data_IF_899927937818
#
_entry.id   IF_899927937818
#
_cell.length_a   1.000
_cell.length_b   1.000
_cell.length_c   1.000
_cell.angle_alpha   90.00
_cell.angle_beta   90.00
_cell.angle_gamma   90.00
#
_symmetry.space_group_name_H-M   'P 1'
#
loop_
_entity.id
_entity.type
_entity.pdbx_description
1 polymer ?
#
# COMPACT_ATOMS: atom_id res chain seq x y z
N UNK A 1 -10.92 -2.01 16.48
CA UNK A 1 -11.11 -2.10 14.93
C UNK A 1 -9.70 -1.17 14.75
N UNK A 2 -9.18 -1.55 13.36
CA UNK A 2 -7.85 -0.65 12.96
C UNK A 2 -8.72 -0.34 11.33
N UNK A 3 -7.75 1.05 10.65
CA UNK A 3 -7.83 1.08 9.26
C UNK A 3 -6.71 1.51 8.84
N UNK A 4 -6.32 1.66 7.71
CA UNK A 4 -4.97 2.27 6.75
C UNK A 4 -6.00 3.03 6.03
N UNK A 5 -5.36 4.26 5.64
CA UNK A 5 -6.12 5.41 4.41
C UNK A 5 -4.45 5.45 4.15
N UNK A 6 -5.22 5.21 2.52
CA UNK A 6 -3.90 5.75 1.38
C UNK A 6 -4.20 6.65 0.52
N UNK A 7 -3.21 7.77 0.24
CA UNK A 7 -3.75 8.51 -1.19
C UNK A 7 -4.76 8.00 -1.93
N UNK A 8 -4.16 7.11 -2.59
CA UNK A 8 -5.17 6.42 -3.70
C UNK A 8 -5.36 7.07 -4.91
N UNK A 9 -6.56 7.71 -5.48
CA UNK A 9 -6.44 8.84 -6.77
C UNK A 9 -5.70 10.25 -6.03
N UNK A 10 -5.43 10.46 -5.31
CA UNK A 10 -4.33 11.74 -4.77
C UNK A 10 -4.07 12.61 -5.60
N UNK A 11 -3.66 13.91 -5.43
CA UNK A 11 -2.88 14.54 -6.08
C UNK A 11 -2.08 14.39 -7.51
N UNK A 12 -1.28 13.71 -7.14
CA UNK A 12 -0.23 13.13 -7.87
C UNK A 12 -0.79 12.05 -9.17
N UNK A 13 -2.11 11.24 -9.10
CA UNK A 13 -2.68 10.97 -10.24
C UNK A 13 -3.15 11.14 -11.66
N UNK A 14 -3.69 10.55 -12.51
CA UNK A 14 -3.55 11.11 -14.02
C UNK A 14 -4.30 12.50 -13.94
N UNK A 15 -3.66 13.21 -14.82
CA UNK A 15 -4.46 14.50 -14.99
C UNK A 15 -5.89 14.21 -15.90
N UNK A 16 -6.18 13.25 -16.39
CA UNK A 16 -7.00 13.02 -17.01
C UNK A 16 -8.13 11.97 -16.58
N UNK A 17 -7.49 11.91 -15.10
CA UNK A 17 -8.71 10.99 -14.06
C UNK A 17 -9.61 11.80 -13.36
N UNK A 18 -10.03 11.30 -12.61
CA UNK A 18 -10.75 12.00 -11.08
C UNK A 18 -9.65 11.71 -10.35
N UNK A 19 -9.57 12.83 -9.59
CA UNK A 19 -8.81 12.85 -8.26
C UNK A 19 -9.31 13.42 -7.21
N UNK A 20 -9.00 13.21 -5.55
CA UNK A 20 -9.28 13.46 -4.94
C UNK A 20 -7.65 14.78 -3.89
N UNK A 21 -8.67 15.53 -4.11
CA UNK A 21 -7.69 16.87 -3.07
C UNK A 21 -7.92 16.63 -1.90
N UNK A 22 -9.14 16.31 -1.62
CA UNK A 22 -9.13 16.35 0.29
C UNK A 22 -8.28 15.98 1.23
N UNK A 23 -8.50 15.75 2.46
CA UNK A 23 -7.98 14.97 3.05
C UNK A 23 -8.27 13.72 3.23
N UNK A 24 -7.46 12.72 3.74
CA UNK A 24 -7.22 11.22 3.56
C UNK A 24 -8.63 11.49 4.97
N UNK A 25 -9.44 10.40 4.65
CA UNK A 25 -10.91 10.38 5.54
C UNK A 25 -11.26 9.47 5.65
N UNK A 26 -12.55 8.64 6.39
CA UNK A 26 -12.64 7.30 6.82
C UNK A 26 -14.47 7.19 7.14
N UNK A 27 -14.81 6.47 6.82
CA UNK A 27 -16.36 5.96 7.12
C UNK A 27 -16.33 4.69 7.76
N UNK A 28 -17.19 4.14 8.09
CA UNK A 28 -17.17 2.57 8.51
C UNK A 28 -17.99 2.39 9.64
N UNK A 29 -18.68 1.45 9.51
CA UNK A 29 -20.16 0.90 10.43
C UNK A 29 -20.26 -0.68 10.55
N UNK A 30 -19.86 -1.22 12.05
CA UNK A 30 -19.93 -2.42 12.25
C UNK A 30 -21.23 -2.60 12.94
N UNK A 31 -22.15 -3.15 12.45
CA UNK A 31 -23.45 -3.73 12.93
C UNK A 31 -23.58 -5.29 13.58
N UNK A 32 -24.05 -4.92 14.88
CA UNK A 32 -23.83 -6.70 15.36
C UNK A 32 -25.10 -7.10 15.90
N UNK A 33 -25.28 -7.90 15.50
CA UNK A 33 -26.76 -8.50 16.04
C UNK A 33 -26.56 -9.73 16.64
N UNK A 34 -26.88 -9.74 18.33
CA UNK A 34 -26.48 -10.78 19.24
C UNK A 34 -27.63 -11.80 19.33
N UNK A 35 -27.37 -12.92 19.83
CA UNK A 35 -28.20 -14.41 20.39
C UNK A 35 -29.18 -13.92 20.45
N UNK A 36 -29.50 -12.77 21.60
CA UNK A 36 -31.23 -12.39 22.26
C UNK A 36 -31.91 -11.56 21.35
N UNK A 37 -31.13 -11.17 20.21
CA UNK A 37 -31.85 -9.91 18.97
C UNK A 37 -31.55 -8.49 19.47
N UNK A 38 -30.84 -8.05 20.17
CA UNK A 38 -30.10 -6.48 20.47
C UNK A 38 -28.81 -6.20 19.84
N UNK A 39 -29.12 -5.48 19.59
CA UNK A 39 -27.88 -4.66 18.41
C UNK A 39 -27.09 -3.60 18.69
N UNK A 40 -26.02 -4.02 18.12
CA UNK A 40 -24.72 -2.72 18.66
C UNK A 40 -24.20 -2.49 17.62
N UNK A 41 -24.14 -1.31 17.34
CA UNK A 41 -23.46 -0.39 16.05
C UNK A 41 -22.20 0.23 16.58
N UNK A 42 -21.06 -0.41 16.37
CA UNK A 42 -20.01 0.62 15.98
C UNK A 42 -19.89 1.14 14.72
N UNK A 43 -19.24 2.81 14.67
CA UNK A 43 -18.83 4.14 13.93
C UNK A 43 -18.01 4.81 13.89
N UNK A 44 -17.64 4.90 13.28
CA UNK A 44 -16.61 6.28 12.99
C UNK A 44 -17.27 7.62 13.38
N UNK A 45 -16.83 7.84 14.98
CA UNK A 45 -16.78 9.30 15.28
C UNK A 45 -15.82 10.23 16.04
N UNK A 46 -16.08 10.64 16.54
CA UNK A 46 -14.79 11.54 17.15
C UNK A 46 -13.95 10.69 18.22
N UNK A 47 -14.43 9.79 19.11
CA UNK A 47 -13.37 8.58 19.87
C UNK A 47 -12.24 8.51 19.39
N UNK A 48 -12.58 7.79 17.76
CA UNK A 48 -11.34 7.68 17.14
C UNK A 48 -10.07 8.32 17.44
N UNK A 49 -9.05 7.24 17.53
CA UNK A 49 -7.55 8.08 17.46
C UNK A 49 -7.11 7.94 15.87
N UNK A 50 -5.75 8.54 15.84
CA UNK A 50 -4.68 8.31 14.77
C UNK A 50 -3.53 8.19 14.63
N UNK A 51 -2.73 7.55 14.05
CA UNK A 51 -1.29 7.61 14.44
C UNK A 51 -0.47 7.58 13.01
N UNK A 52 0.63 8.25 12.75
CA UNK A 52 1.45 7.76 11.23
C UNK A 52 1.82 6.67 11.24
N UNK A 53 2.24 5.50 10.63
CA UNK A 53 2.49 4.09 10.52
C UNK A 53 3.72 3.93 9.46
N UNK A 54 4.06 2.99 9.17
CA UNK A 54 5.32 2.66 8.69
C UNK A 54 5.26 2.70 6.95
N UNK A 55 4.49 2.94 6.84
CA UNK A 55 3.86 3.61 5.50
C UNK A 55 4.35 5.29 5.63
N UNK A 56 5.55 5.45 5.17
CA UNK A 56 5.93 6.83 4.95
C UNK A 56 5.72 7.69 3.47
N UNK A 57 5.15 7.08 2.76
CA UNK A 57 4.50 7.46 1.34
C UNK A 57 4.07 6.41 0.55
N UNK A 58 2.82 6.91 0.21
CA UNK A 58 1.94 5.74 -0.68
C UNK A 58 1.83 6.50 -2.47
N UNK A 59 1.43 6.21 -3.37
CA UNK A 59 1.41 6.88 -4.18
C UNK A 59 1.23 5.66 -5.55
N UNK A 60 0.03 6.06 -6.38
CA UNK A 60 -0.49 4.86 -7.37
C UNK A 60 0.50 4.99 -9.04
N UNK A 61 1.33 6.00 -8.95
CA UNK A 61 2.57 5.47 -10.02
C UNK A 61 4.05 5.91 -9.33
N UNK A 62 4.23 6.54 -8.14
CA UNK A 62 5.58 6.51 -7.76
C UNK A 62 5.82 5.56 -6.54
N UNK A 63 4.66 4.64 -5.94
CA UNK A 63 4.82 3.63 -5.34
C UNK A 63 4.71 3.27 -3.91
N UNK A 64 5.48 2.99 -3.15
CA UNK A 64 5.16 3.54 -1.53
C UNK A 64 6.57 3.02 -0.92
N UNK A 65 6.31 3.68 0.20
CA UNK A 65 7.71 3.40 1.20
C UNK A 65 7.36 3.14 2.58
N UNK A 66 8.50 2.56 3.13
CA UNK A 66 8.07 1.88 3.90
C UNK A 66 9.40 1.62 4.98
N UNK A 67 8.59 2.28 6.37
CA UNK A 67 9.41 1.87 7.15
C UNK A 67 9.55 1.14 8.40
N UNK A 68 9.59 -0.03 8.46
CA UNK A 68 9.33 -1.04 9.49
C UNK A 68 9.85 -0.73 10.85
N UNK A 69 10.71 0.03 11.23
CA UNK A 69 11.16 0.13 12.30
C UNK A 69 9.64 1.57 13.48
N UNK A 70 9.33 1.74 12.08
CA UNK A 70 7.93 2.81 12.56
C UNK A 70 6.63 1.53 12.98
N UNK A 71 6.63 0.24 13.03
CA UNK A 71 5.59 -1.18 13.18
C UNK A 71 5.10 -0.39 14.79
N UNK A 72 3.87 -0.74 14.64
CA UNK A 72 3.46 -0.76 16.10
C UNK A 72 3.12 -2.39 16.41
N UNK A 73 3.32 -3.02 16.85
CA UNK A 73 3.07 -4.54 17.33
C UNK A 73 1.31 -4.57 17.54
N UNK A 74 0.32 -5.06 17.33
CA UNK A 74 -0.80 -5.32 18.13
C UNK A 74 -1.60 -4.16 18.21
N UNK A 75 -1.68 -3.06 16.74
CA UNK A 75 -2.36 -1.57 17.18
C UNK A 75 -3.58 -1.86 16.45
N UNK A 76 -4.02 -3.18 16.01
CA UNK A 76 -5.26 -3.09 15.59
C UNK A 76 -6.38 -4.86 16.11
N UNK A 77 -5.16 -4.30 17.34
CA UNK A 77 -5.96 -5.70 18.85
C UNK A 77 -6.54 -4.74 19.87
N UNK A 78 -7.57 -5.46 20.49
CA UNK A 78 -8.01 -5.18 21.69
C UNK A 78 -6.69 -4.54 22.96
N UNK A 79 -6.88 -3.76 23.46
CA UNK A 79 -5.80 -3.39 24.78
C UNK A 79 -4.79 -3.06 24.28
N UNK A 80 -4.58 -2.33 22.96
CA UNK A 80 -3.27 -1.41 22.33
C UNK A 80 -3.34 -0.28 23.22
N UNK A 81 -2.14 0.09 23.93
CA UNK A 81 -1.71 1.45 24.35
C UNK A 81 -1.84 2.72 23.33
N UNK A 82 -2.78 3.19 22.91
CA UNK A 82 -2.99 3.82 21.87
C UNK A 82 -2.95 5.62 23.17
N UNK A 83 -2.34 5.75 23.94
CA UNK A 83 -2.68 7.00 24.53
C UNK A 83 -1.54 8.27 24.12
N UNK A 84 -0.64 7.71 23.13
CA UNK A 84 0.35 8.44 22.54
C UNK A 84 -0.29 9.48 21.44
N UNK A 85 -1.19 8.69 20.33
CA UNK A 85 -2.26 8.73 19.75
C UNK A 85 -2.72 10.39 19.11
N UNK A 86 -2.87 10.75 18.02
CA UNK A 86 -3.91 11.60 17.94
C UNK A 86 -5.39 11.60 17.81
N UNK A 87 -6.17 12.37 18.48
CA UNK A 87 -7.43 12.83 18.05
C UNK A 87 -7.70 12.71 16.91
N UNK A 88 -8.78 12.40 16.21
CA UNK A 88 -9.22 12.08 14.62
C UNK A 88 -9.96 13.83 15.07
N UNK A 89 -10.01 14.47 13.35
CA UNK A 89 -10.93 15.42 13.08
C UNK A 89 -12.26 14.90 12.46
N UNK A 90 -13.32 15.45 12.67
CA UNK A 90 -14.35 14.96 11.99
C UNK A 90 -14.73 16.03 10.51
N UNK A 91 -14.93 15.57 9.45
CA UNK A 91 -14.91 16.42 8.26
C UNK A 91 -16.18 15.86 7.64
N UNK A 92 -16.56 16.77 6.32
CA UNK A 92 -17.70 17.07 5.47
C UNK A 92 -17.72 16.00 4.69
N UNK A 93 -18.41 14.37 4.23
CA UNK A 93 -18.82 13.73 3.50
C UNK A 93 -18.34 13.88 2.09
N UNK A 94 -17.58 13.23 1.58
CA UNK A 94 -17.52 13.64 0.15
C UNK A 94 -18.83 14.10 -1.17
N UNK A 95 -18.85 14.79 -1.75
CA UNK A 95 -19.92 15.06 -2.62
C UNK A 95 -20.30 13.75 -3.09
N UNK A 96 -21.74 13.19 -3.59
CA UNK A 96 -21.96 12.36 -4.06
C UNK A 96 -22.48 11.53 -2.77
N UNK A 97 -23.52 10.81 -3.48
CA UNK A 97 -24.51 9.23 -2.23
C UNK A 97 -23.58 8.57 -2.42
N UNK A 98 -23.46 8.08 -1.15
CA UNK A 98 -22.94 6.48 -0.51
C UNK A 98 -23.94 5.10 -1.55
N UNK A 99 -23.09 4.40 -2.27
CA UNK A 99 -23.43 3.79 -2.87
C UNK A 99 -22.59 2.34 -2.56
N UNK A 100 -23.12 0.81 -2.36
CA UNK A 100 -22.59 -0.33 -3.05
C UNK A 100 -22.15 -0.33 -4.22
N UNK A 101 -20.36 -0.78 -3.93
CA UNK A 101 -20.38 -1.21 -4.97
C UNK A 101 -20.38 -2.48 -5.65
N UNK A 102 -21.18 -2.72 -6.91
CA UNK A 102 -21.38 -3.52 -7.47
C UNK A 102 -20.40 -4.28 -8.29
N UNK A 103 -19.35 -4.19 -8.45
CA UNK A 103 -18.26 -4.49 -9.43
C UNK A 103 -17.39 -5.27 -8.63
N UNK A 104 -16.76 -6.61 -9.39
CA UNK A 104 -16.06 -7.54 -8.78
C UNK A 104 -14.65 -6.43 -7.88
N UNK A 105 -14.80 -6.69 -6.19
CA UNK A 105 -13.39 -6.20 -5.97
C UNK A 105 -12.13 -6.23 -6.30
N UNK A 106 -10.80 -5.63 -6.46
CA UNK A 106 -9.49 -6.09 -6.53
C UNK A 106 -9.06 -7.12 -5.60
N UNK A 107 -8.73 -7.71 -6.01
CA UNK A 107 -8.05 -8.85 -5.12
C UNK A 107 -6.45 -9.51 -5.88
N UNK A 108 -6.21 -9.96 -5.22
CA UNK A 108 -4.76 -10.89 -5.65
C UNK A 108 -5.36 -12.51 -6.25
N UNK A 109 -4.97 -12.54 -7.22
CA UNK A 109 -5.99 -13.65 -8.37
C UNK A 109 -4.79 -14.68 -8.57
N UNK A 110 -3.37 -14.59 -8.83
CA UNK A 110 -2.57 -15.42 -8.94
C UNK A 110 -1.34 -14.93 -8.07
N UNK A 111 -0.19 -15.83 -7.63
CA UNK A 111 0.92 -15.47 -6.97
C UNK A 111 2.22 -16.29 -7.66
N UNK A 112 3.24 -14.98 -9.17
CA UNK A 112 4.21 -15.98 -10.01
C UNK A 112 5.45 -16.07 -8.61
N UNK A 113 6.52 -16.82 -8.92
CA UNK A 113 7.65 -16.94 -8.50
C UNK A 113 8.63 -16.52 -9.91
N UNK A 114 9.49 -15.60 -9.57
CA UNK A 114 10.41 -15.44 -10.44
C UNK A 114 11.13 -16.61 -11.88
N UNK A 115 11.08 -16.83 -12.98
CA UNK A 115 11.71 -17.96 -13.37
C UNK A 115 13.10 -17.50 -13.65
N UNK A 116 14.05 -16.29 -13.58
CA UNK A 116 15.42 -16.26 -13.88
C UNK A 116 15.71 -15.01 -12.61
N UNK A 117 16.75 -15.03 -11.98
CA UNK A 117 17.46 -13.60 -10.69
C UNK A 117 18.48 -14.01 -11.78
N UNK A 118 19.44 -12.56 -12.08
CA UNK A 118 20.55 -12.06 -12.76
C UNK A 118 20.76 -11.15 -12.34
N UNK A 119 22.02 -11.48 -11.49
CA UNK A 119 23.07 -10.09 -10.99
C UNK A 119 23.46 -9.29 -11.98
N UNK A 120 22.97 -7.89 -12.27
CA UNK A 120 23.56 -7.35 -13.79
C UNK A 120 24.53 -6.25 -12.82
N UNK A 121 25.11 -6.26 -11.83
CA UNK A 121 26.04 -5.59 -11.25
C UNK A 121 26.38 -6.14 -9.78
N UNK A 122 27.51 -5.99 -9.12
CA UNK A 122 27.85 -6.48 -7.48
C UNK A 122 26.25 -5.47 -7.16
N UNK A 123 25.50 -6.14 -6.04
CA UNK A 123 24.64 -6.28 -5.48
C UNK A 123 23.22 -5.67 -6.09
N UNK A 124 23.37 -5.49 -7.39
CA UNK A 124 22.05 -5.57 -8.46
C UNK A 124 21.64 -6.59 -9.02
N UNK A 125 20.23 -7.11 -8.69
CA UNK A 125 19.61 -7.94 -9.38
C UNK A 125 18.52 -7.50 -9.80
N UNK A 126 18.11 -8.43 -10.92
CA UNK A 126 17.31 -8.24 -12.24
C UNK A 126 16.01 -9.64 -11.52
N UNK A 127 14.80 -9.50 -11.34
CA UNK A 127 14.16 -10.67 -11.63
C UNK A 127 12.91 -10.94 -12.33
N UNK A 128 12.95 -12.01 -13.53
CA UNK A 128 12.22 -12.20 -14.44
C UNK A 128 11.34 -13.23 -14.43
N UNK A 129 9.80 -12.55 -13.97
CA UNK A 129 8.73 -13.66 -14.10
C UNK A 129 8.48 -14.06 -15.05
N UNK A 130 8.70 -14.17 -16.54
CA UNK A 130 8.24 -14.98 -17.39
C UNK A 130 7.04 -14.05 -17.94
N UNK A 131 6.50 -13.13 -17.44
CA UNK A 131 4.95 -12.86 -17.53
C UNK A 131 4.94 -11.17 -17.62
N UNK A 132 4.19 -10.66 -17.75
CA UNK A 132 4.10 -9.25 -18.11
C UNK A 132 2.61 -9.39 -17.20
N UNK A 133 2.58 -8.77 -15.83
CA UNK A 133 1.68 -8.81 -15.18
C UNK A 133 1.54 -7.06 -14.35
N UNK A 134 0.50 -6.87 -13.89
CA UNK A 134 -0.13 -5.48 -13.36
C UNK A 134 -0.20 -6.10 -11.84
N UNK A 135 0.64 -5.79 -10.52
CA UNK A 135 0.61 -6.04 -9.62
C UNK A 135 1.93 -5.86 -8.43
N UNK A 136 1.82 -6.37 -7.86
CA UNK A 136 3.02 -5.56 -6.74
C UNK A 136 4.64 -6.84 -6.20
N UNK A 137 5.61 -6.38 -6.15
CA UNK A 137 6.15 -7.83 -5.45
C UNK A 137 6.27 -7.86 -3.96
N UNK A 138 5.95 -9.32 -3.96
CA UNK A 138 6.03 -9.63 -2.51
C UNK A 138 7.91 -9.89 -1.75
N UNK A 139 7.98 -9.16 -0.71
CA UNK A 139 9.34 -9.29 -0.09
C UNK A 139 9.61 -9.95 0.58
N UNK A 140 10.84 -10.53 0.95
CA UNK A 140 11.51 -11.25 2.40
C UNK A 140 12.72 -11.13 2.18
N UNK A 141 12.67 -10.30 3.75
CA UNK A 141 14.33 -9.71 3.84
C UNK A 141 14.84 -9.74 5.02
N UNK A 142 16.15 -10.67 5.76
CA UNK A 142 16.64 -10.70 6.63
C UNK A 142 17.73 -9.58 7.19
N UNK A 143 18.02 -8.59 7.92
CA UNK A 143 19.40 -8.51 7.83
C UNK A 143 19.78 -7.05 6.79
N UNK A 144 18.66 -6.56 6.14
CA UNK A 144 18.77 -6.14 5.03
C UNK A 144 18.96 -4.47 5.76
N UNK A 145 20.12 -4.14 4.36
CA UNK A 145 19.72 -2.28 4.90
C UNK A 145 18.32 -1.75 3.94
N UNK A 146 18.70 -0.50 3.73
CA UNK A 146 18.05 0.14 2.65
C UNK A 146 17.43 -0.80 1.44
N UNK A 147 16.11 -1.16 1.07
CA UNK A 147 15.95 -1.84 -0.39
C UNK A 147 15.46 -0.72 -0.75
N UNK A 148 15.36 -0.55 -2.13
CA UNK A 148 15.03 -0.31 -3.39
C UNK A 148 14.37 -1.37 -4.16
N UNK A 149 13.06 -1.57 -4.39
CA UNK A 149 12.62 -2.11 -6.37
C UNK A 149 12.08 -1.19 -6.83
N UNK A 150 12.22 -1.36 -8.02
CA UNK A 150 12.15 -0.55 -9.57
C UNK A 150 11.29 -1.54 -10.27
N UNK A 151 10.03 -1.46 -10.71
CA UNK A 151 9.25 -1.71 -11.19
C UNK A 151 9.38 -1.36 -12.81
N UNK A 152 10.23 -2.19 -13.66
CA UNK A 152 10.20 -1.48 -15.18
C UNK A 152 9.46 -2.55 -16.16
N UNK A 153 9.00 -2.24 -16.66
CA UNK A 153 8.25 -2.33 -18.08
C UNK A 153 9.19 -2.64 -19.39
N UNK A 154 9.33 -3.84 -19.83
CA UNK A 154 10.26 -3.68 -21.02
C UNK A 154 8.63 -4.64 -22.07
N UNK A 155 8.73 -3.31 -23.08
CA UNK A 155 7.75 -3.64 -24.13
C UNK A 155 8.53 -4.38 -25.19
N UNK A 156 8.99 -5.43 -25.90
CA UNK A 156 9.44 -5.86 -26.30
C UNK A 156 10.61 -5.40 -27.68
N UNK A 157 11.75 -6.21 -27.46
CA UNK A 157 13.01 -5.49 -28.43
C UNK A 157 12.89 -4.67 -30.33
N UNK A 158 13.03 -3.51 -30.14
CA UNK A 158 13.25 -2.95 -31.07
C UNK A 158 14.78 -2.95 -31.45
N UNK A 159 15.23 -3.79 -32.25
CA UNK A 159 16.92 -3.84 -32.60
C UNK A 159 17.58 -2.19 -32.64
N UNK A 160 17.83 -2.12 -31.25
CA UNK A 160 18.76 -0.72 -31.48
C UNK A 160 20.13 -1.45 -29.89
N UNK A 161 21.00 -1.20 -30.13
CA UNK A 161 22.38 -1.48 -29.39
C UNK A 161 21.42 -0.23 -28.80
N UNK A 162 20.99 -0.34 -27.58
CA UNK A 162 21.48 1.03 -26.11
C UNK A 162 19.80 0.33 -25.42
N UNK A 163 19.37 -0.51 -24.72
CA UNK A 163 18.59 -0.71 -23.99
C UNK A 163 18.03 0.70 -23.01
N UNK A 164 17.19 1.71 -23.53
CA UNK A 164 17.13 2.93 -23.17
C UNK A 164 15.28 2.26 -22.06
N UNK A 165 15.52 1.91 -20.80
CA UNK A 165 14.30 1.98 -20.13
C UNK A 165 13.17 2.89 -20.08
N UNK A 166 12.52 2.93 -20.96
CA UNK A 166 11.13 4.10 -21.08
C UNK A 166 10.08 3.54 -20.01
N UNK A 167 10.33 3.61 -19.01
CA UNK A 167 8.84 4.66 -17.90
C UNK A 167 7.68 4.60 -18.63
N UNK A 168 6.42 4.43 -18.39
CA UNK A 168 5.07 5.54 -19.18
C UNK A 168 5.33 6.88 -18.54
N UNK A 169 5.78 7.80 -19.42
CA UNK A 169 6.37 9.30 -18.76
C UNK A 169 5.23 9.73 -17.45
N UNK A 170 6.15 10.07 -16.82
CA UNK A 170 5.88 9.77 -15.40
C UNK A 170 5.69 9.30 -14.01
N UNK A 171 5.48 7.56 -14.19
CA UNK A 171 5.72 6.67 -13.13
C UNK A 171 6.69 6.29 -13.09
N UNK A 172 7.57 6.09 -12.22
CA UNK A 172 8.52 5.07 -11.48
C UNK A 172 7.77 4.20 -10.88
N UNK A 173 7.13 3.67 -10.27
CA UNK A 173 6.40 2.26 -9.67
C UNK A 173 7.83 1.91 -8.58
N UNK A 174 8.39 3.11 -8.10
CA UNK A 174 9.42 2.49 -6.92
C UNK A 174 9.06 2.54 -5.26
N UNK A 175 9.40 1.22 -4.93
CA UNK A 175 9.09 0.76 -3.31
C UNK A 175 10.47 0.93 -2.42
N UNK A 176 10.49 1.38 -1.93
CA UNK A 176 11.41 1.78 -1.01
C UNK A 176 11.41 1.08 0.68
N UNK A 177 12.23 0.16 1.15
CA UNK A 177 11.78 -0.47 2.25
C UNK A 177 13.17 0.39 3.50
N UNK A 178 12.83 0.20 4.88
CA UNK A 178 14.00 0.18 5.61
C UNK A 178 13.27 -0.89 6.72
N UNK A 179 14.31 -2.22 6.97
CA UNK A 179 13.64 -3.13 7.87
C UNK A 179 13.99 -3.07 9.21
N UNK A 180 13.99 -3.22 9.95
CA UNK A 180 14.60 -3.77 11.37
C UNK A 180 15.36 -4.76 11.08
N UNK A 181 16.43 -4.23 11.73
CA UNK A 181 17.73 -4.67 12.83
C UNK A 181 17.14 -6.10 13.33
N UNK A 182 17.77 -7.45 12.58
CA UNK A 182 17.61 -8.52 13.33
C UNK A 182 16.69 -9.22 14.32
N UNK A 183 15.85 -9.64 13.10
CA UNK A 183 14.24 -10.40 13.44
C UNK A 183 14.18 -11.50 12.48
N UNK A 184 13.05 -12.37 13.09
CA UNK A 184 12.84 -13.50 11.57
C UNK A 184 12.48 -12.65 10.39
N UNK A 185 12.31 -13.47 9.61
CA UNK A 185 11.93 -12.58 8.11
C UNK A 185 10.86 -12.54 8.54
N UNK A 186 10.52 -10.97 7.96
CA UNK A 186 9.23 -10.81 7.74
C UNK A 186 8.99 -10.99 6.47
N UNK A 187 7.25 -10.55 5.98
CA UNK A 187 6.54 -10.37 4.34
C UNK A 187 6.29 -9.11 4.51
N UNK A 188 6.89 -8.30 3.41
CA UNK A 188 6.99 -7.03 3.12
C UNK A 188 6.39 -7.05 1.69
#
# INVERSE_FOLDING_TARGET
MGLWLGHGYGENFSPYGFRWDGQRQAIALLDVTFTDGTRRRLTTDPSWKWSLGPITADDLYDGESYDAREERDGWDESGFDDRSWRSVSTVDAPRGALRSNTMPPVRVVDTLRPRKVTEIRPGTYVYDFGQNIAGWARLRCRGCGRYTHHHAYRRGAQRRRHAGYRHQSGCRGDRHLHPRGDGPSREL
#
